data_IF_813375098152
#
_entry.id   IF_813375098152
#
_cell.length_a   1.000
_cell.length_b   1.000
_cell.length_c   1.000
_cell.angle_alpha   90.00
_cell.angle_beta   90.00
_cell.angle_gamma   90.00
#
_symmetry.space_group_name_H-M   'P 1'
#
loop_
_entity.id
_entity.type
_entity.pdbx_description
1 polymer ?
#
# COMPACT_ATOMS: atom_id res chain seq x y z
N UNK A 1 4.63 5.80 -22.28
CA UNK A 1 5.37 5.95 -23.10
C UNK A 1 4.32 7.02 -24.05
N UNK A 2 4.51 7.94 -24.77
CA UNK A 2 3.94 8.76 -25.38
C UNK A 2 3.65 8.77 -26.99
N UNK A 3 4.07 7.59 -27.35
CA UNK A 3 3.46 6.85 -28.54
C UNK A 3 3.97 5.03 -28.22
N UNK A 4 3.14 4.65 -29.21
CA UNK A 4 3.16 3.22 -29.29
C UNK A 4 4.27 2.40 -30.05
N UNK A 5 5.20 3.35 -30.55
CA UNK A 5 6.38 2.79 -31.03
C UNK A 5 7.64 2.67 -29.53
N UNK A 6 7.67 3.59 -28.63
CA UNK A 6 8.27 3.44 -27.69
C UNK A 6 8.06 2.14 -26.82
N UNK A 7 7.20 1.95 -26.31
CA UNK A 7 7.42 0.69 -25.64
C UNK A 7 8.36 -0.36 -26.46
N UNK A 8 7.65 -0.37 -28.12
CA UNK A 8 8.45 -1.62 -28.56
C UNK A 8 10.25 -1.31 -28.42
N UNK A 9 10.34 -0.33 -28.48
CA UNK A 9 12.24 0.30 -28.11
C UNK A 9 12.67 -0.06 -27.04
N UNK A 10 12.01 -0.02 -25.85
CA UNK A 10 12.11 -0.15 -24.52
C UNK A 10 12.47 -1.86 -24.45
N UNK A 11 11.30 -2.16 -24.69
CA UNK A 11 11.26 -4.00 -24.93
C UNK A 11 12.20 -4.62 -25.78
N UNK A 12 12.69 -3.83 -26.55
CA UNK A 12 13.98 -4.36 -27.33
C UNK A 12 15.09 -4.49 -26.75
N UNK A 13 15.05 -2.98 -26.07
CA UNK A 13 16.85 -2.57 -25.16
C UNK A 13 16.82 -3.69 -24.51
N UNK A 14 15.81 -4.47 -23.58
CA UNK A 14 15.66 -5.33 -22.22
C UNK A 14 16.03 -6.40 -22.66
N UNK A 15 15.36 -6.86 -23.94
CA UNK A 15 15.59 -8.05 -23.96
C UNK A 15 17.18 -8.05 -24.89
N UNK A 16 18.21 -7.30 -25.96
CA UNK A 16 18.86 -7.00 -26.40
C UNK A 16 20.05 -6.75 -25.36
N UNK A 17 19.91 -6.62 -23.95
CA UNK A 17 20.52 -6.77 -22.64
C UNK A 17 20.44 -8.19 -22.18
N UNK A 18 20.51 -9.04 -22.35
CA UNK A 18 20.27 -10.74 -21.93
C UNK A 18 19.25 -10.85 -21.46
N UNK A 19 17.77 -9.84 -20.92
CA UNK A 19 16.89 -10.44 -20.08
C UNK A 19 16.12 -11.45 -20.46
N UNK A 20 16.14 -12.83 -19.75
CA UNK A 20 15.59 -13.97 -20.31
C UNK A 20 14.49 -14.45 -20.49
N UNK A 21 13.85 -13.39 -19.65
CA UNK A 21 12.01 -13.97 -18.80
C UNK A 21 11.13 -12.86 -19.92
N UNK A 22 9.77 -13.40 -19.42
CA UNK A 22 8.93 -12.83 -20.11
C UNK A 22 8.44 -11.11 -19.55
N UNK A 23 8.45 -10.11 -20.24
CA UNK A 23 7.75 -8.87 -19.52
C UNK A 23 6.01 -8.74 -19.30
N UNK A 24 5.82 -7.99 -18.68
CA UNK A 24 4.14 -7.73 -18.12
C UNK A 24 4.14 -6.16 -18.67
N UNK A 25 3.34 -6.10 -19.68
CA UNK A 25 3.16 -4.88 -20.45
C UNK A 25 1.52 -4.44 -20.21
N UNK A 26 1.23 -3.20 -19.11
CA UNK A 26 0.08 -2.91 -19.02
C UNK A 26 -0.14 -1.21 -19.06
N UNK A 27 -1.42 -0.84 -19.18
CA UNK A 27 -1.26 0.19 -19.46
C UNK A 27 -1.02 1.22 -18.01
N UNK A 28 -0.49 2.57 -17.98
CA UNK A 28 -0.34 3.39 -16.84
C UNK A 28 -1.40 3.81 -16.45
N UNK A 29 -1.40 4.13 -15.38
CA UNK A 29 -2.74 4.63 -14.40
C UNK A 29 -1.83 5.44 -14.28
N UNK A 30 -2.58 7.01 -14.37
CA UNK A 30 -1.94 8.58 -14.87
C UNK A 30 -2.00 8.81 -13.15
N UNK A 31 -1.37 10.21 -12.63
CA UNK A 31 -1.19 10.27 -11.23
C UNK A 31 0.30 9.99 -10.40
N UNK A 32 0.54 10.95 -9.45
CA UNK A 32 1.88 10.74 -9.02
C UNK A 32 1.72 9.69 -7.67
N UNK A 33 2.36 9.98 -6.67
CA UNK A 33 2.43 9.43 -5.63
C UNK A 33 1.32 9.47 -4.83
N UNK A 34 0.65 10.79 -4.58
CA UNK A 34 -0.35 10.70 -3.46
C UNK A 34 -2.12 10.09 -4.60
N UNK A 35 -1.54 9.56 -5.28
CA UNK A 35 -3.14 9.09 -6.20
C UNK A 35 -2.49 7.22 -5.73
N UNK A 36 -1.73 6.69 -4.97
CA UNK A 36 -1.43 5.29 -4.44
C UNK A 36 -1.93 5.17 -3.00
N UNK A 37 -2.49 3.86 -3.23
CA UNK A 37 -3.14 3.10 -2.11
C UNK A 37 -2.67 2.27 -1.63
N UNK A 38 -2.16 1.80 -0.31
CA UNK A 38 -1.57 0.45 0.35
C UNK A 38 -3.00 -0.26 0.76
N UNK A 39 -3.13 -1.55 0.84
CA UNK A 39 -3.77 -2.22 1.24
C UNK A 39 -3.00 -3.24 2.02
N UNK A 40 -3.10 -3.47 2.77
CA UNK A 40 -2.49 -4.91 3.58
C UNK A 40 -3.49 -5.01 4.31
N UNK A 41 -3.38 -6.80 4.06
CA UNK A 41 -4.65 -7.88 4.08
C UNK A 41 -3.98 -8.86 5.01
N UNK A 42 -4.54 -9.78 6.18
CA UNK A 42 -4.09 -10.97 6.88
C UNK A 42 -5.78 -11.61 6.71
N UNK A 43 -4.80 -12.80 6.29
CA UNK A 43 -5.71 -14.08 6.41
C UNK A 43 -5.68 -15.21 7.06
N UNK A 44 -6.25 -15.80 7.70
CA UNK A 44 -5.80 -17.21 8.82
C UNK A 44 -5.94 -18.61 7.72
N UNK A 45 -5.30 -19.38 8.42
CA UNK A 45 -5.21 -20.98 8.31
C UNK A 45 -6.24 -21.64 7.38
N UNK A 46 -7.64 -20.56 7.79
CA UNK A 46 -9.14 -21.45 6.96
C UNK A 46 -9.53 -20.57 5.84
N UNK A 47 -8.16 -19.91 5.25
CA UNK A 47 -8.54 -18.58 4.05
C UNK A 47 -9.50 -17.32 4.55
N UNK A 48 -9.55 -17.17 5.44
CA UNK A 48 -10.89 -16.27 6.10
C UNK A 48 -9.89 -14.75 6.60
N UNK A 49 -10.15 -13.69 6.28
CA UNK A 49 -9.67 -12.15 6.07
C UNK A 49 -9.91 -11.94 7.78
N UNK A 50 -9.03 -11.15 8.00
CA UNK A 50 -9.04 -10.79 9.27
C UNK A 50 -8.05 -10.17 9.95
N UNK A 51 -7.85 -9.00 9.13
CA UNK A 51 -7.83 -7.76 9.45
C UNK A 51 -7.18 -6.93 7.74
N UNK A 52 -7.52 -6.22 7.50
CA UNK A 52 -7.81 -5.13 6.74
C UNK A 52 -7.54 -3.63 7.53
N UNK A 53 -6.06 -2.79 5.85
CA UNK A 53 -5.99 -1.63 6.40
C UNK A 53 -5.41 -1.20 5.44
N UNK A 54 -6.50 -0.01 5.17
CA UNK A 54 -5.79 0.75 3.83
C UNK A 54 -5.18 2.09 4.38
N UNK A 55 -3.88 2.66 3.76
CA UNK A 55 -3.03 3.49 3.68
C UNK A 55 -2.69 4.27 2.37
N UNK A 56 -2.80 5.77 2.35
CA UNK A 56 -2.96 6.86 1.15
C UNK A 56 -1.53 7.24 1.30
N UNK A 57 -0.86 6.97 0.05
CA UNK A 57 0.45 7.12 0.40
C UNK A 57 0.54 8.63 -0.26
N UNK A 58 1.95 8.94 0.95
CA UNK A 58 2.01 10.31 0.46
C UNK A 58 2.97 10.90 -0.40
N UNK A 59 3.90 10.06 -0.30
CA UNK A 59 5.81 10.08 -1.33
C UNK A 59 6.05 8.37 -1.26
N UNK A 60 6.70 7.98 -2.10
CA UNK A 60 7.50 7.03 -2.58
C UNK A 60 8.89 7.29 -2.79
N UNK A 61 9.38 6.43 -2.85
CA UNK A 61 10.92 6.03 -2.54
C UNK A 61 11.69 5.85 -4.21
N UNK A 62 12.16 7.51 -4.80
CA UNK A 62 12.74 7.52 -6.36
C UNK A 62 13.86 7.05 -6.36
N UNK A 63 14.73 6.18 -5.48
CA UNK A 63 16.20 5.61 -5.09
C UNK A 63 16.13 4.62 -6.39
N UNK A 64 17.11 4.21 -7.16
CA UNK A 64 16.88 3.46 -7.51
C UNK A 64 16.73 1.74 -7.33
N UNK A 65 17.09 1.34 -5.97
CA UNK A 65 16.79 0.32 -5.31
C UNK A 65 15.88 0.37 -4.17
N UNK A 66 14.84 1.49 -3.92
CA UNK A 66 13.65 1.44 -3.34
C UNK A 66 12.50 2.16 -4.30
N UNK A 67 13.00 2.35 -5.29
CA UNK A 67 11.73 2.50 -6.27
C UNK A 67 10.47 1.56 -5.73
N UNK A 68 9.37 2.99 -6.06
CA UNK A 68 8.03 2.25 -6.11
C UNK A 68 7.73 2.06 -3.86
N UNK A 69 8.63 1.82 -2.56
CA UNK A 69 8.61 1.54 -1.80
C UNK A 69 7.74 2.89 -1.23
N UNK A 70 6.87 2.98 -0.50
CA UNK A 70 5.95 3.92 0.27
C UNK A 70 7.13 4.34 1.81
N UNK A 71 7.07 5.90 1.56
CA UNK A 71 8.21 6.39 2.44
C UNK A 71 7.30 7.43 3.53
N UNK A 72 6.17 7.83 2.87
CA UNK A 72 5.11 8.10 3.99
C UNK A 72 3.70 7.82 3.62
N UNK A 73 2.90 7.60 4.48
CA UNK A 73 1.53 6.99 4.34
C UNK A 73 0.60 7.73 5.63
N UNK A 74 -0.25 8.18 5.06
CA UNK A 74 -1.39 8.25 6.00
C UNK A 74 -2.30 7.35 5.94
N UNK A 75 -2.78 6.75 6.92
CA UNK A 75 -3.99 5.67 7.35
C UNK A 75 -4.90 6.07 6.86
N UNK A 76 -6.11 5.13 6.21
CA UNK A 76 -7.57 5.70 6.29
C UNK A 76 -8.38 4.65 6.84
N UNK A 77 -9.83 5.20 7.09
CA UNK A 77 -10.78 3.97 6.84
C UNK A 77 -10.85 3.48 6.29
N UNK A 78 -10.86 2.18 6.26
CA UNK A 78 -10.48 1.00 5.24
C UNK A 78 -11.80 0.91 4.66
N UNK A 79 -13.26 0.99 5.22
CA UNK A 79 -14.42 0.60 4.75
C UNK A 79 -14.71 2.05 3.78
N UNK A 80 -13.85 3.39 3.56
CA UNK A 80 -13.95 4.05 2.23
C UNK A 80 -13.92 3.64 1.31
N UNK A 81 -13.48 2.62 1.22
CA UNK A 81 -12.63 2.50 -0.42
C UNK A 81 -13.66 0.75 -0.41
N UNK A 82 -14.55 0.72 -1.46
CA UNK A 82 -15.64 -0.01 -2.12
C UNK A 82 -15.06 -1.67 -2.66
N UNK A 83 -13.67 -1.04 -3.38
CA UNK A 83 -12.68 -1.87 -3.46
C UNK A 83 -12.34 -3.08 -2.56
N UNK A 84 -12.13 -2.58 -1.49
CA UNK A 84 -11.98 -3.12 -0.12
C UNK A 84 -12.46 -4.70 0.29
N UNK A 85 -13.80 -4.37 -0.41
CA UNK A 85 -14.50 -5.52 0.04
C UNK A 85 -14.33 -6.18 -0.96
N UNK A 86 -14.42 -6.04 -2.28
CA UNK A 86 -13.71 -6.86 -3.67
C UNK A 86 -12.68 -7.89 -3.06
N UNK A 87 -11.81 -7.19 -2.56
CA UNK A 87 -10.22 -8.10 -2.10
C UNK A 87 -10.45 -8.92 -1.13
N UNK A 88 -11.13 -8.63 -0.28
CA UNK A 88 -11.55 -9.46 1.15
C UNK A 88 -12.42 -10.88 0.11
N UNK A 89 -13.49 -10.52 -0.38
CA UNK A 89 -13.69 -11.82 -1.25
C UNK A 89 -13.14 -12.69 -2.55
N UNK A 90 -12.32 -11.73 -2.97
CA UNK A 90 -11.26 -12.21 -4.14
C UNK A 90 -9.86 -13.22 -3.24
N UNK A 91 -9.60 -12.82 -1.75
CA UNK A 91 -9.19 -13.37 -0.86
C UNK A 91 -9.68 -14.96 -0.40
N UNK A 92 -10.85 -14.72 -0.17
CA UNK A 92 -11.30 -15.49 0.59
C UNK A 92 -11.50 -16.65 -0.27
N UNK A 93 -12.44 -16.23 -1.52
CA UNK A 93 -12.52 -17.40 -2.52
C UNK A 93 -11.33 -18.09 -3.33
N UNK A 94 -10.18 -17.73 -2.97
CA UNK A 94 -9.54 -18.34 -3.44
C UNK A 94 -8.43 -19.03 -2.40
N UNK A 95 -9.20 -19.02 -0.99
CA UNK A 95 -8.50 -19.83 0.33
C UNK A 95 -7.11 -19.26 0.60
N UNK A 96 -6.80 -18.09 0.29
CA UNK A 96 -5.44 -17.43 0.42
C UNK A 96 -5.07 -17.41 2.02
N UNK A 97 -4.53 -17.66 2.60
CA UNK A 97 -3.69 -17.81 4.07
C UNK A 97 -2.21 -16.91 3.96
N UNK A 98 -2.14 -15.98 4.75
CA UNK A 98 -1.22 -15.02 5.19
C UNK A 98 -1.29 -13.97 5.14
N UNK A 99 -0.37 -12.70 5.31
CA UNK A 99 -0.63 -11.55 4.65
C UNK A 99 -0.22 -11.10 3.21
N UNK A 100 -1.29 -10.49 3.02
CA UNK A 100 -1.49 -9.73 1.31
C UNK A 100 -1.27 -8.16 1.15
N UNK A 101 -0.71 -7.47 0.21
CA UNK A 101 -0.72 -6.07 0.00
C UNK A 101 -0.80 -6.10 -1.25
N UNK A 102 -1.30 -4.73 -1.67
CA UNK A 102 -2.23 -4.71 -2.53
C UNK A 102 -1.52 -2.59 -2.87
N UNK A 103 -0.77 -2.77 -4.18
CA UNK A 103 -0.83 -1.58 -4.83
C UNK A 103 -1.54 -1.18 -5.97
N UNK A 104 -2.39 0.06 -5.09
CA UNK A 104 -4.00 0.86 -5.72
C UNK A 104 -3.39 1.69 -6.69
N UNK A 105 -4.52 2.52 -7.42
CA UNK A 105 -3.72 3.80 -7.85
C UNK A 105 -5.19 4.60 -8.59
N UNK A 106 -5.70 5.44 -8.13
CA UNK A 106 -6.50 6.11 -8.39
C UNK A 106 -6.25 6.61 -9.52
N UNK A 107 -7.27 6.90 -10.39
CA UNK A 107 -7.23 6.84 -12.25
C UNK A 107 -7.55 8.28 -12.20
N UNK A 108 -7.64 8.75 -11.30
CA UNK A 108 -8.28 10.55 -11.32
C UNK A 108 -9.65 10.69 -11.57
N UNK A 109 -10.73 9.18 -11.83
CA UNK A 109 -11.93 9.26 -12.21
C UNK A 109 -12.48 8.96 -10.83
N UNK A 110 -13.33 9.83 -9.72
CA UNK A 110 -14.28 9.37 -8.61
C UNK A 110 -14.53 8.17 -8.76
N UNK A 111 -14.09 7.27 -7.97
CA UNK A 111 -14.52 5.70 -7.36
C UNK A 111 -13.83 4.39 -8.49
N UNK A 112 -12.62 5.29 -9.34
CA UNK A 112 -11.98 4.36 -10.27
C UNK A 112 -10.53 4.28 -9.62
N UNK A 113 -10.67 3.10 -8.80
CA UNK A 113 -9.15 2.48 -8.37
C UNK A 113 -8.85 1.25 -9.13
N UNK A 114 -7.54 1.43 -9.36
CA UNK A 114 -6.74 -0.06 -10.46
C UNK A 114 -5.87 -0.58 -9.26
N UNK A 115 -6.43 -2.04 -9.03
CA UNK A 115 -5.13 -2.60 -8.32
C UNK A 115 -4.26 -3.46 -9.19
N UNK A 116 -2.91 -2.81 -9.23
CA UNK A 116 -2.09 -3.44 -10.29
C UNK A 116 -0.83 -4.38 -9.88
N UNK A 117 -0.49 -4.32 -8.71
CA UNK A 117 0.32 -5.32 -7.82
C UNK A 117 -0.59 -6.15 -6.54
N UNK A 118 -0.30 -7.61 -6.35
CA UNK A 118 -0.40 -8.06 -5.73
C UNK A 118 0.75 -8.71 -4.92
N UNK A 119 1.14 -8.49 -3.93
CA UNK A 119 2.26 -8.74 -2.96
C UNK A 119 2.02 -9.88 -1.82
N UNK A 120 2.29 -11.17 -2.03
CA UNK A 120 1.66 -12.52 -0.91
C UNK A 120 3.06 -12.73 -0.03
N UNK A 121 2.69 -11.22 0.70
CA UNK A 121 4.11 -11.36 1.91
C UNK A 121 3.07 -9.92 2.21
N UNK A 122 4.38 -10.02 3.49
CA UNK A 122 3.85 -8.40 4.43
C UNK A 122 4.94 -7.18 3.60
N UNK A 123 4.60 -5.80 3.42
CA UNK A 123 5.05 -5.00 2.67
C UNK A 123 6.41 -4.53 3.80
N UNK A 124 7.28 -3.74 3.38
CA UNK A 124 7.95 -2.77 3.97
C UNK A 124 7.59 -1.64 4.51
N UNK A 125 6.29 -1.10 4.01
CA UNK A 125 6.01 -0.18 4.99
C UNK A 125 5.06 -0.45 6.02
N UNK A 126 4.78 -2.13 6.18
CA UNK A 126 3.88 -2.43 6.78
C UNK A 126 3.54 -2.15 8.60
N UNK A 127 4.72 -1.25 9.28
CA UNK A 127 4.25 -0.98 10.18
C UNK A 127 3.48 0.53 10.36
N UNK A 128 3.06 1.08 9.25
CA UNK A 128 2.00 2.11 8.98
C UNK A 128 0.75 0.97 9.84
N UNK A 129 0.48 0.03 9.42
CA UNK A 129 -0.61 -0.96 10.35
C UNK A 129 -0.24 -1.07 11.71
N UNK A 130 0.53 -1.50 11.91
CA UNK A 130 1.35 -1.47 13.79
C UNK A 130 0.50 0.08 14.19
N UNK A 131 1.07 1.03 13.96
CA UNK A 131 0.68 2.32 14.69
C UNK A 131 -0.72 2.27 14.23
N UNK A 132 -1.26 1.83 13.28
CA UNK A 132 -3.15 2.16 13.78
C UNK A 132 -3.79 1.64 14.83
N UNK A 133 -2.76 0.40 15.68
CA UNK A 133 -3.27 -0.47 16.56
C UNK A 133 -3.35 -1.58 16.42
N UNK A 134 -3.14 -1.63 15.22
CA UNK A 134 -3.38 -3.09 14.49
C UNK A 134 -2.33 -3.84 14.68
N UNK A 135 -1.46 -4.40 16.10
CA UNK A 135 -0.61 -5.18 15.85
C UNK A 135 -0.77 -6.57 14.51
N UNK A 136 0.45 -6.17 14.22
CA UNK A 136 0.88 -7.45 12.58
C UNK A 136 1.10 -8.71 13.29
N UNK A 137 2.10 -8.21 14.17
CA UNK A 137 2.90 -9.56 15.35
C UNK A 137 1.74 -10.62 15.79
N UNK A 138 1.04 -9.53 16.34
CA UNK A 138 -0.06 -10.37 17.27
C UNK A 138 -1.35 -10.82 16.41
N UNK A 139 -1.71 -10.75 15.03
CA UNK A 139 -2.29 -11.13 14.35
C UNK A 139 -2.29 -12.70 14.03
N UNK A 140 -0.64 -12.61 13.89
CA UNK A 140 0.20 -14.01 13.58
C UNK A 140 0.26 -14.80 14.51
N UNK A 141 0.50 -14.32 15.99
CA UNK A 141 0.39 -15.38 17.21
C UNK A 141 -1.05 -15.75 17.27
N UNK A 142 -2.40 -14.81 17.23
CA UNK A 142 -3.73 -15.32 18.05
C UNK A 142 -3.93 -15.97 16.94
N UNK A 143 -3.54 -16.33 15.66
CA UNK A 143 -4.10 -17.23 14.27
C UNK A 143 -4.37 -18.15 15.09
N UNK A 144 -3.05 -18.82 16.16
CA UNK A 144 -2.80 -20.39 16.78
C UNK A 144 -3.51 -20.66 17.90
N UNK A 145 -3.94 -19.45 18.66
CA UNK A 145 -4.97 -19.39 20.02
C UNK A 145 -6.42 -19.67 19.81
N UNK A 146 -6.69 -18.57 19.36
CA UNK A 146 -8.40 -18.25 19.59
C UNK A 146 -9.43 -18.52 18.80
N UNK A 147 -9.10 -18.47 17.72
CA UNK A 147 -10.62 -18.76 16.44
C UNK A 147 -11.22 -17.66 16.18
N UNK A 148 -11.05 -16.67 16.59
CA UNK A 148 -11.62 -15.29 16.08
C UNK A 148 -12.18 -15.30 15.07
N UNK A 149 -13.95 -14.83 15.14
CA UNK A 149 -14.64 -15.23 13.73
C UNK A 149 -14.43 -13.96 13.21
N UNK A 150 -13.86 -12.96 13.32
CA UNK A 150 -14.51 -11.19 12.72
C UNK A 150 -13.07 -10.30 12.07
N UNK A 151 -13.68 -9.88 10.76
CA UNK A 151 -12.81 -9.17 10.40
C UNK A 151 -12.48 -8.00 10.60
N UNK A 152 -11.11 -7.49 10.97
CA UNK A 152 -10.97 -6.01 12.03
C UNK A 152 -10.77 -4.89 10.78
N UNK A 153 -11.95 -4.79 9.99
CA UNK A 153 -11.51 -2.82 9.40
C UNK A 153 -11.09 -1.97 10.29
N UNK A 154 -9.21 -1.41 9.88
CA UNK A 154 -8.80 -0.07 10.44
C UNK A 154 -9.73 0.46 9.74
N UNK A 155 -10.38 1.35 11.37
CA UNK A 155 -10.53 3.09 11.41
C UNK A 155 -10.00 4.06 11.50
N UNK A 156 -8.69 3.76 11.95
CA UNK A 156 -7.98 4.82 12.84
C UNK A 156 -6.96 5.31 11.89
N UNK A 157 -6.47 6.55 11.96
CA UNK A 157 -5.51 7.64 10.55
C UNK A 157 -4.43 7.60 11.92
N UNK A 158 -3.60 7.58 11.15
CA UNK A 158 -2.12 7.57 11.64
C UNK A 158 -0.81 8.13 10.75
N UNK A 159 -0.12 9.34 10.90
CA UNK A 159 0.58 9.53 9.78
C UNK A 159 1.79 8.59 10.19
N UNK A 160 2.61 7.83 9.07
CA UNK A 160 3.46 7.41 9.40
C UNK A 160 4.30 7.51 8.17
N UNK A 161 5.97 7.50 8.98
CA UNK A 161 6.92 7.98 7.71
C UNK A 161 8.38 6.94 7.96
N UNK A 162 9.05 6.79 6.98
CA UNK A 162 10.24 6.03 7.11
C UNK A 162 11.78 7.38 6.76
N UNK A 163 11.20 8.40 6.09
CA UNK A 163 11.96 10.01 5.98
C UNK A 163 11.46 11.17 6.73
N UNK A 164 11.91 11.77 6.74
CA UNK A 164 11.88 12.95 7.64
C UNK A 164 10.79 13.57 7.18
N UNK A 165 9.74 14.00 8.46
CA UNK A 165 8.57 14.20 8.25
C UNK A 165 8.36 15.78 6.96
N UNK A 166 9.41 16.76 7.24
CA UNK A 166 9.33 17.67 6.45
C UNK A 166 9.34 17.46 4.83
N UNK A 167 10.22 16.50 4.40
CA UNK A 167 10.21 15.60 2.95
C UNK A 167 8.92 15.03 2.48
N UNK A 168 8.29 14.25 2.99
CA UNK A 168 6.78 13.48 2.85
C UNK A 168 5.97 15.23 2.95
N UNK A 169 6.13 16.82 3.49
CA UNK A 169 5.02 17.95 3.40
C UNK A 169 5.70 18.23 2.06
N UNK A 170 6.83 18.53 1.77
CA UNK A 170 7.47 19.02 0.36
C UNK A 170 6.83 18.87 -0.85
N UNK A 171 7.41 17.24 -0.80
CA UNK A 171 7.27 16.26 -2.23
C UNK A 171 5.86 16.06 -2.23
N UNK A 172 4.53 16.06 -1.33
CA UNK A 172 3.17 15.33 -1.47
C UNK A 172 2.46 16.59 -2.25
N UNK A 173 1.69 16.32 -3.60
CA UNK A 173 1.00 17.06 -4.26
C UNK A 173 -0.06 17.61 -4.26
N UNK A 174 -1.15 16.50 -3.41
CA UNK A 174 -2.10 17.12 -2.53
C UNK A 174 -2.19 17.61 -1.59
N UNK A 175 -2.57 18.98 -1.49
CA UNK A 175 -2.51 19.80 -0.13
C UNK A 175 -3.10 19.39 0.89
N UNK A 176 -4.53 19.08 0.81
CA UNK A 176 -5.10 18.40 1.72
C UNK A 176 -4.89 16.87 2.49
N UNK A 177 -4.45 16.38 1.56
CA UNK A 177 -3.22 15.46 2.76
C UNK A 177 -2.28 15.22 3.29
N UNK A 178 -1.67 16.30 2.83
CA UNK A 178 -0.35 17.19 3.81
C UNK A 178 -1.29 17.88 4.80
N UNK A 179 -2.18 18.68 4.88
CA UNK A 179 -2.86 19.21 5.87
C UNK A 179 -2.98 18.12 6.93
N UNK A 180 -3.86 17.46 6.01
CA UNK A 180 -4.28 16.45 7.18
C UNK A 180 -3.39 15.13 8.14
N UNK A 181 -2.22 14.91 7.38
CA UNK A 181 -0.82 14.56 8.23
C UNK A 181 0.11 15.32 8.78
N UNK A 182 -0.19 16.45 8.86
CA UNK A 182 0.30 17.92 9.65
C UNK A 182 -0.62 18.02 11.16
N UNK A 183 -1.95 18.06 10.63
CA UNK A 183 -2.75 17.66 11.78
C UNK A 183 -3.04 16.43 12.75
N UNK A 184 -2.51 15.02 12.23
CA UNK A 184 -2.06 13.72 12.80
C UNK A 184 -1.02 13.67 13.46
N UNK A 185 0.09 14.82 13.14
CA UNK A 185 1.04 15.16 13.98
C UNK A 185 1.08 15.98 14.84
N UNK A 186 0.10 16.91 14.95
CA UNK A 186 0.23 17.77 15.75
C UNK A 186 -0.89 17.20 16.97
N UNK A 187 -1.74 15.89 16.64
CA UNK A 187 -2.66 15.40 17.81
C UNK A 187 -1.50 14.14 18.16
N UNK A 188 -0.26 14.18 17.87
CA UNK A 188 0.86 13.06 18.24
C UNK A 188 0.09 11.61 17.82
N UNK A 189 -0.67 11.27 16.22
CA UNK A 189 -1.18 10.70 15.89
C UNK A 189 -0.11 10.56 14.99
N UNK A 190 1.70 10.33 14.83
CA UNK A 190 2.47 10.20 14.36
C UNK A 190 3.57 8.91 14.23
N UNK A 191 3.83 8.03 13.60
CA UNK A 191 4.55 6.69 13.99
C UNK A 191 5.92 7.10 12.90
N UNK A 192 7.15 7.30 13.36
CA UNK A 192 8.63 7.31 12.48
C UNK A 192 9.00 6.20 12.72
N UNK A 193 8.91 5.46 11.68
CA UNK A 193 10.36 4.47 11.37
C UNK A 193 12.04 4.86 10.93
N UNK A 194 12.21 5.79 11.34
CA UNK A 194 13.50 6.62 11.06
C UNK A 194 14.80 5.51 11.88
N UNK A 195 15.56 4.91 11.52
CA UNK A 195 16.91 4.33 12.03
C UNK A 195 17.55 5.48 11.95
N UNK A 196 17.61 6.40 13.04
CA UNK A 196 18.67 7.04 13.09
C UNK A 196 20.35 6.36 13.73
N UNK A 197 21.31 6.21 13.28
CA UNK A 197 22.45 5.84 13.38
C UNK A 197 23.74 6.96 14.05
#
# INVERSE_FOLDING_TARGET
AATPAEPAEIVKTIYDSGYPDRMVLQKMVPGGDDHMRVLTAFSDENGKVRAMCLGHTMVEEHTPHGLGNHAAIVSEDTTSLPLVENIRKMLEACHYTGFSNFDIKYSGTPGDYRVFEINLRQGRSNYYVTATGMNIARLVVEKWSDGGTDCVLNKNEVFWHHVPAQVAFTYTEDKDLVARAKALKAQLKEACSLLYK
#
